data_IF_541704245849
#
_entry.id   IF_541704245849
#
_cell.length_a   1.000
_cell.length_b   1.000
_cell.length_c   1.000
_cell.angle_alpha   90.00
_cell.angle_beta   90.00
_cell.angle_gamma   90.00
#
_symmetry.space_group_name_H-M   'P 1'
#
loop_
_entity.id
_entity.type
_entity.pdbx_description
1 polymer ?
#
# COMPACT_ATOMS: atom_id res chain seq x y z
N UNK A 1 19.87 0.89 -33.97
CA UNK A 1 18.66 0.77 -32.53
C UNK A 1 19.35 0.69 -31.74
N UNK A 2 19.07 1.73 -30.42
CA UNK A 2 19.19 1.61 -29.53
C UNK A 2 18.75 0.74 -28.67
N UNK A 3 19.08 -0.53 -27.80
CA UNK A 3 19.05 -1.40 -27.19
C UNK A 3 18.14 -0.63 -25.53
N UNK A 4 17.91 0.24 -25.84
CA UNK A 4 17.12 1.00 -24.22
C UNK A 4 15.92 0.63 -24.89
N UNK A 5 15.66 0.31 -23.51
CA UNK A 5 13.81 -0.09 -22.87
C UNK A 5 12.65 0.66 -23.22
N UNK A 6 11.69 0.65 -23.90
CA UNK A 6 10.37 1.86 -24.08
C UNK A 6 10.52 2.75 -22.75
N UNK A 7 9.93 1.78 -21.74
CA UNK A 7 9.97 2.78 -20.63
C UNK A 7 11.14 3.52 -20.53
N UNK A 8 12.40 3.55 -20.56
CA UNK A 8 13.47 4.56 -20.41
C UNK A 8 13.36 5.43 -21.55
N UNK A 9 13.42 4.90 -22.99
CA UNK A 9 13.06 6.37 -23.70
C UNK A 9 11.55 7.24 -23.44
N UNK A 10 10.64 6.80 -22.82
CA UNK A 10 9.64 7.41 -23.01
C UNK A 10 9.47 8.06 -21.72
N UNK A 11 10.80 8.23 -20.62
CA UNK A 11 10.52 8.49 -19.10
C UNK A 11 10.42 10.29 -18.91
N UNK A 12 9.31 10.55 -18.64
CA UNK A 12 9.18 11.88 -18.58
C UNK A 12 10.51 12.54 -18.05
N UNK A 13 9.90 13.85 -18.62
CA UNK A 13 11.55 14.92 -18.89
C UNK A 13 11.05 15.94 -17.55
N UNK A 14 9.98 16.22 -17.89
CA UNK A 14 9.22 17.00 -16.72
C UNK A 14 7.60 16.51 -15.63
N UNK A 15 8.38 17.42 -15.05
CA UNK A 15 6.42 17.15 -14.03
C UNK A 15 5.47 17.30 -14.32
N UNK A 16 5.22 17.88 -15.45
CA UNK A 16 4.02 18.20 -16.17
C UNK A 16 3.86 16.85 -17.20
N UNK A 17 4.78 15.70 -17.06
CA UNK A 17 4.70 14.84 -17.90
C UNK A 17 4.10 13.71 -17.25
N UNK A 18 4.44 13.66 -15.69
CA UNK A 18 4.23 13.02 -14.86
C UNK A 18 2.96 12.01 -14.96
N UNK A 19 2.27 11.19 -14.98
CA UNK A 19 0.66 10.97 -15.06
C UNK A 19 0.12 9.91 -13.78
N UNK A 20 -1.13 10.21 -13.64
CA UNK A 20 -1.82 9.80 -12.46
C UNK A 20 -1.20 10.15 -11.17
N UNK A 21 -0.53 11.25 -10.74
CA UNK A 21 -0.04 11.36 -9.61
C UNK A 21 -0.54 13.16 -9.48
N UNK A 22 -1.59 13.63 -9.74
CA UNK A 22 -2.06 14.94 -9.54
C UNK A 22 -2.05 15.51 -8.34
N UNK A 23 -2.18 14.46 -6.68
CA UNK A 23 -2.24 15.24 -5.83
C UNK A 23 -0.69 15.60 -5.27
N UNK A 24 0.56 14.55 -6.28
CA UNK A 24 1.68 15.31 -6.32
C UNK A 24 2.26 16.21 -6.53
N UNK A 25 2.05 16.16 -7.78
CA UNK A 25 2.52 17.05 -9.57
C UNK A 25 1.76 17.76 -10.25
N UNK A 26 0.35 17.46 -9.49
CA UNK A 26 -0.49 18.62 -10.29
C UNK A 26 -0.94 20.27 -10.18
N UNK A 27 -1.12 21.11 -10.60
CA UNK A 27 -1.31 22.32 -10.33
C UNK A 27 -1.54 22.73 -8.51
N UNK A 28 -2.19 21.86 -7.62
CA UNK A 28 -2.01 22.02 -6.44
C UNK A 28 -1.16 20.78 -5.77
N UNK A 29 -0.41 20.12 -6.38
CA UNK A 29 0.20 19.16 -5.65
C UNK A 29 1.61 19.51 -4.74
N UNK A 30 1.88 18.65 -3.90
CA UNK A 30 2.24 19.29 -2.95
C UNK A 30 3.65 18.97 -2.77
N UNK A 31 4.60 17.95 -3.82
CA UNK A 31 5.72 18.38 -4.08
C UNK A 31 5.88 18.92 -5.62
N UNK A 32 5.56 19.48 -6.30
CA UNK A 32 4.93 20.77 -7.11
C UNK A 32 4.99 22.36 -6.26
N UNK A 33 4.54 22.33 -5.48
CA UNK A 33 4.58 23.49 -4.52
C UNK A 33 5.75 23.86 -3.63
N UNK A 34 6.41 22.70 -3.43
CA UNK A 34 7.51 22.98 -2.60
C UNK A 34 8.74 23.25 -3.82
N UNK A 35 8.79 22.34 -4.55
CA UNK A 35 9.88 22.68 -5.94
C UNK A 35 9.41 23.97 -6.46
N UNK A 36 8.48 24.44 -6.42
CA UNK A 36 8.42 25.92 -6.66
C UNK A 36 8.62 27.21 -5.99
N UNK A 37 9.27 26.52 -4.56
CA UNK A 37 9.49 27.25 -3.86
C UNK A 37 11.36 27.13 -3.49
N UNK A 38 11.76 26.16 -4.53
CA UNK A 38 13.30 25.66 -4.68
C UNK A 38 13.41 24.90 -3.48
N UNK A 39 12.77 24.12 -2.37
CA UNK A 39 13.05 23.55 -1.55
C UNK A 39 13.03 22.43 -1.70
N UNK A 40 14.21 21.59 -1.31
CA UNK A 40 14.38 19.76 -1.46
C UNK A 40 14.74 19.36 -0.27
N UNK A 41 13.69 18.82 0.43
CA UNK A 41 14.18 18.02 1.67
C UNK A 41 13.97 16.35 1.59
N UNK A 42 14.33 15.80 2.64
CA UNK A 42 14.03 14.21 2.03
C UNK A 42 13.10 13.88 2.11
N UNK A 43 12.79 13.26 0.92
CA UNK A 43 11.64 12.24 1.11
C UNK A 43 11.62 10.71 0.90
N UNK A 44 10.72 10.35 1.53
CA UNK A 44 10.38 8.42 0.87
C UNK A 44 8.79 8.80 0.36
N UNK A 45 9.70 7.96 -0.76
CA UNK A 45 7.98 7.53 -2.06
C UNK A 45 7.68 5.87 -1.73
N UNK A 46 6.28 6.12 -1.36
CA UNK A 46 5.56 4.50 -0.91
C UNK A 46 4.88 4.28 -1.97
N UNK A 47 4.65 3.29 -2.41
CA UNK A 47 3.64 2.77 -3.55
C UNK A 47 3.82 1.71 -4.30
N UNK A 48 2.83 1.37 -4.96
CA UNK A 48 3.36 0.30 -5.70
C UNK A 48 4.37 0.30 -6.90
N UNK A 49 4.86 -0.62 -7.57
CA UNK A 49 5.41 -0.64 -8.70
C UNK A 49 5.11 -0.04 -9.85
N UNK A 50 6.04 0.78 -10.92
CA UNK A 50 5.05 1.39 -11.83
C UNK A 50 4.57 2.77 -11.84
N UNK A 51 4.45 3.13 -10.74
CA UNK A 51 3.56 4.46 -10.19
C UNK A 51 4.27 5.55 -10.49
N UNK A 52 5.93 5.93 -10.75
CA UNK A 52 6.65 6.73 -11.51
C UNK A 52 7.58 7.14 -10.73
N UNK A 53 7.52 6.47 -9.03
CA UNK A 53 8.65 7.11 -7.90
C UNK A 53 10.06 7.18 -8.41
N UNK A 54 10.61 6.33 -9.36
CA UNK A 54 12.06 6.31 -9.46
C UNK A 54 12.16 7.75 -10.94
N UNK A 55 11.14 8.03 -11.33
CA UNK A 55 10.76 9.00 -12.61
C UNK A 55 10.84 9.99 -11.52
N UNK A 56 10.25 10.50 -11.14
CA UNK A 56 10.02 11.61 -9.52
C UNK A 56 11.32 11.94 -9.38
N UNK A 57 12.01 10.87 -8.68
CA UNK A 57 13.27 11.61 -7.91
C UNK A 57 14.03 11.89 -8.93
N UNK A 58 14.09 11.59 -10.47
CA UNK A 58 14.79 12.08 -11.42
C UNK A 58 14.85 13.30 -12.07
N UNK A 59 13.47 13.77 -12.19
CA UNK A 59 12.98 15.38 -12.61
C UNK A 59 13.18 15.93 -11.04
N UNK A 60 13.25 15.39 -9.81
CA UNK A 60 13.12 16.72 -8.55
C UNK A 60 15.03 16.18 -8.76
N UNK A 61 15.82 15.84 -9.19
CA UNK A 61 17.32 15.93 -8.75
C UNK A 61 17.16 17.11 -9.84
N UNK A 62 17.28 16.56 -11.50
CA UNK A 62 17.34 17.67 -12.31
C UNK A 62 17.31 18.90 -12.40
N UNK A 63 16.33 19.30 -11.10
CA UNK A 63 15.77 20.69 -10.27
C UNK A 63 16.17 20.82 -9.43
N UNK A 64 17.07 20.20 -8.63
CA UNK A 64 17.94 20.78 -7.40
C UNK A 64 19.77 21.12 -7.55
N UNK A 65 20.16 21.36 -9.29
CA UNK A 65 21.14 21.43 -9.28
C UNK A 65 22.44 20.27 -8.64
N UNK A 66 21.62 20.05 -7.73
CA UNK A 66 22.43 18.80 -6.82
C UNK A 66 23.11 17.33 -7.53
N UNK A 67 24.38 17.08 -7.88
CA UNK A 67 24.42 15.63 -8.08
C UNK A 67 23.78 14.33 -7.84
N UNK A 68 23.26 13.93 -8.47
CA UNK A 68 22.37 12.89 -8.00
C UNK A 68 23.01 11.22 -8.36
N UNK A 69 23.24 10.50 -7.24
CA UNK A 69 23.70 9.10 -7.06
C UNK A 69 22.17 8.73 -6.62
N UNK A 70 22.16 7.14 -7.63
CA UNK A 70 21.26 6.04 -7.34
C UNK A 70 22.20 5.08 -7.04
N UNK A 71 21.43 4.62 -6.05
CA UNK A 71 21.72 3.34 -5.22
C UNK A 71 19.90 2.29 -5.17
N UNK A 72 20.64 0.82 -5.33
CA UNK A 72 19.40 0.24 -5.27
C UNK A 72 19.85 -0.77 -4.19
N UNK A 73 19.21 -0.67 -2.69
CA UNK A 73 18.87 -1.39 -1.55
C UNK A 73 19.43 -3.02 -1.64
N UNK A 74 18.95 -3.47 -2.72
CA UNK A 74 18.95 -4.75 -3.07
C UNK A 74 20.24 -5.35 -3.44
N UNK A 75 21.48 -4.53 -3.75
CA UNK A 75 22.66 -4.68 -4.19
C UNK A 75 23.93 -3.80 -3.81
N UNK A 76 22.91 -2.42 -3.28
CA UNK A 76 24.07 -1.94 -2.44
C UNK A 76 24.47 -2.23 -1.32
N UNK A 77 25.51 -1.76 -1.07
CA UNK A 77 26.28 -2.02 0.22
C UNK A 77 26.09 -0.74 1.35
N UNK A 78 27.05 -0.76 2.75
CA UNK A 78 27.23 0.29 3.06
C UNK A 78 28.47 1.32 2.76
N UNK A 79 29.56 0.71 2.09
CA UNK A 79 30.44 0.91 1.74
C UNK A 79 30.25 2.23 -0.24
N UNK A 80 29.09 1.64 -0.88
CA UNK A 80 28.60 2.70 -1.70
C UNK A 80 27.92 3.86 -1.15
N UNK A 81 27.22 3.34 -0.13
CA UNK A 81 26.64 5.30 0.61
C UNK A 81 27.65 5.91 1.32
N UNK A 82 28.70 5.43 1.83
CA UNK A 82 30.10 6.53 2.20
C UNK A 82 30.65 6.61 0.94
N UNK A 83 30.83 6.03 -0.23
CA UNK A 83 31.50 6.36 -1.58
C UNK A 83 30.63 7.52 -2.24
N UNK A 84 29.34 7.49 -2.03
CA UNK A 84 28.53 8.84 -2.26
C UNK A 84 28.95 10.12 -1.60
N UNK A 85 29.27 9.88 0.14
CA UNK A 85 29.13 10.87 0.91
C UNK A 85 30.36 11.68 0.86
N UNK A 86 31.49 10.75 0.07
CA UNK A 86 32.67 11.49 0.29
C UNK A 86 33.22 12.16 -0.92
N UNK A 87 31.58 12.10 -2.38
CA UNK A 87 31.65 12.71 -3.20
C UNK A 87 31.92 14.31 -2.35
N UNK A 88 30.98 14.85 -1.49
CA UNK A 88 30.79 15.86 -0.99
C UNK A 88 32.28 16.54 -0.71
N UNK A 89 32.87 16.02 -0.34
CA UNK A 89 34.39 16.47 -0.48
C UNK A 89 34.80 16.90 -1.55
N UNK A 90 34.19 16.60 -2.93
CA UNK A 90 34.72 17.07 -4.50
C UNK A 90 34.29 18.68 -4.16
N UNK A 91 35.08 19.30 -5.11
CA UNK A 91 34.37 20.80 -6.15
C UNK A 91 32.81 20.44 -6.54
N UNK A 92 32.64 19.77 -7.00
CA UNK A 92 31.26 19.57 -7.49
C UNK A 92 30.46 18.76 -6.43
N UNK A 93 30.46 18.64 -5.36
CA UNK A 93 29.29 18.23 -4.43
C UNK A 93 29.41 18.93 -3.05
N UNK A 94 30.32 20.41 -3.21
CA UNK A 94 30.20 21.07 -1.67
C UNK A 94 28.69 22.11 -1.17
N UNK A 95 27.70 21.69 -2.43
CA UNK A 95 26.39 22.30 -2.02
C UNK A 95 25.30 20.93 -1.39
N UNK A 96 26.32 19.67 -1.52
CA UNK A 96 25.69 18.90 -0.92
C UNK A 96 24.96 17.20 -2.27
N UNK A 97 24.96 16.38 -2.31
CA UNK A 97 24.78 15.66 -2.99
C UNK A 97 23.22 15.09 -2.51
N UNK A 98 22.65 14.37 -4.13
CA UNK A 98 20.95 13.87 -3.86
C UNK A 98 21.59 12.35 -3.75
N UNK A 99 21.24 11.67 -3.05
CA UNK A 99 20.92 10.54 -3.07
C UNK A 99 19.27 9.59 -3.34
N UNK A 100 19.53 8.82 -4.30
CA UNK A 100 18.27 7.92 -4.56
C UNK A 100 18.43 6.73 -4.03
N UNK A 101 17.80 6.39 -3.81
CA UNK A 101 17.53 4.86 -2.78
C UNK A 101 16.52 3.93 -2.77
N UNK A 102 16.84 3.56 -3.84
CA UNK A 102 15.92 2.70 -4.39
C UNK A 102 15.49 1.43 -3.71
N UNK A 103 14.94 0.95 -2.76
CA UNK A 103 13.51 -0.06 -2.64
C UNK A 103 14.46 -0.21 -1.21
N UNK A 104 14.71 0.67 -0.34
CA UNK A 104 15.18 0.98 0.79
C UNK A 104 14.86 -0.19 1.87
N UNK A 105 13.49 -1.02 1.61
CA UNK A 105 12.91 -1.96 3.08
C UNK A 105 14.34 -3.13 2.98
N UNK A 106 15.40 -3.23 1.86
CA UNK A 106 16.31 -4.12 1.60
C UNK A 106 17.21 -4.01 2.47
N UNK A 107 17.29 -2.81 2.81
CA UNK A 107 19.02 -1.87 3.56
C UNK A 107 18.03 -2.37 5.76
N UNK A 108 18.93 -3.17 6.34
CA UNK A 108 18.85 -3.66 7.36
C UNK A 108 18.70 -2.36 8.41
N UNK A 109 18.40 -2.71 9.79
CA UNK A 109 18.24 -1.72 10.17
C UNK A 109 19.96 -0.67 10.98
N UNK A 110 20.69 -1.46 10.43
CA UNK A 110 22.03 -0.75 10.99
C UNK A 110 22.15 0.36 9.64
N UNK A 111 22.25 -0.26 8.35
CA UNK A 111 22.65 0.21 7.21
C UNK A 111 21.58 1.50 6.91
N UNK A 112 20.49 1.47 7.34
CA UNK A 112 19.54 2.79 7.37
C UNK A 112 19.87 3.65 8.49
N UNK A 113 20.30 3.15 10.09
CA UNK A 113 20.46 4.24 10.88
C UNK A 113 21.98 4.66 10.30
N UNK A 114 23.11 4.11 9.49
CA UNK A 114 23.96 5.01 9.24
C UNK A 114 24.17 6.33 8.28
N UNK A 115 22.79 6.44 7.71
CA UNK A 115 22.44 7.20 6.62
C UNK A 115 21.88 8.62 7.57
N UNK A 116 21.49 8.53 8.60
CA UNK A 116 21.62 9.37 9.75
C UNK A 116 22.14 10.57 9.21
N UNK A 117 23.94 10.34 9.86
CA UNK A 117 24.91 11.16 9.98
C UNK A 117 24.98 11.92 8.77
N UNK A 118 24.59 11.52 7.72
CA UNK A 118 24.72 12.16 6.13
C UNK A 118 23.75 13.19 5.92
N UNK A 119 22.64 12.54 6.63
CA UNK A 119 21.54 13.33 6.47
C UNK A 119 21.33 14.84 6.95
N UNK A 120 21.53 14.26 8.73
CA UNK A 120 21.59 15.62 10.01
C UNK A 120 22.95 16.65 9.49
N UNK A 121 24.07 16.10 8.73
CA UNK A 121 24.90 17.37 8.22
C UNK A 121 24.83 18.30 7.29
N UNK A 122 23.64 17.57 6.00
CA UNK A 122 23.41 18.02 4.75
C UNK A 122 24.28 17.39 3.89
N UNK A 123 25.58 16.65 3.87
CA UNK A 123 25.85 15.97 2.94
C UNK A 123 24.95 15.55 2.04
N UNK A 124 24.18 14.58 2.43
CA UNK A 124 23.40 13.61 0.96
C UNK A 124 21.57 14.38 2.00
N UNK A 125 20.92 14.69 0.67
CA UNK A 125 19.72 14.76 0.51
C UNK A 125 18.92 13.20 -0.04
N UNK A 126 18.32 12.73 1.03
CA UNK A 126 17.98 11.64 0.53
C UNK A 126 16.60 11.75 -0.09
N UNK A 127 16.35 10.85 -1.25
CA UNK A 127 15.16 10.58 -1.80
C UNK A 127 14.99 8.79 -1.68
N UNK A 128 14.27 8.63 -0.59
CA UNK A 128 14.18 6.98 -0.87
C UNK A 128 12.60 6.86 -1.40
N UNK A 129 12.68 5.33 -1.95
CA UNK A 129 11.74 4.58 -2.51
C UNK A 129 11.29 3.30 -1.92
N UNK A 130 10.05 3.00 -1.66
CA UNK A 130 9.69 1.27 -1.12
C UNK A 130 8.32 1.47 -1.63
N UNK A 131 7.73 0.01 -1.23
CA UNK A 131 6.66 -0.59 -2.08
C UNK A 131 6.11 -1.41 -0.84
N UNK A 132 6.72 -0.78 0.41
CA UNK A 132 6.04 -1.57 1.70
C UNK A 132 6.01 -0.20 2.39
N UNK A 133 4.54 -0.37 2.97
CA UNK A 133 4.14 0.46 4.51
C UNK A 133 5.39 0.77 4.96
N UNK A 134 5.90 2.96 4.78
CA UNK A 134 7.04 3.29 5.56
C UNK A 134 7.36 2.74 6.46
N UNK A 135 5.73 2.64 7.38
CA UNK A 135 6.00 3.44 9.09
C UNK A 135 6.37 1.59 9.65
N UNK A 136 6.39 0.92 8.62
CA UNK A 136 7.03 -0.72 9.23
C UNK A 136 8.22 -0.97 8.23
N UNK A 137 8.30 -0.60 7.10
CA UNK A 137 9.48 -1.27 6.62
C UNK A 137 11.09 0.03 7.03
N UNK A 138 10.78 0.69 7.39
CA UNK A 138 11.88 2.35 7.48
C UNK A 138 11.81 2.85 9.03
N UNK A 139 12.90 2.61 8.93
CA UNK A 139 13.57 2.98 10.53
C UNK A 139 13.03 4.35 11.08
N UNK A 140 12.34 4.60 11.82
CA UNK A 140 11.40 5.65 12.62
C UNK A 140 12.35 7.29 12.41
N UNK A 141 13.28 7.06 12.51
CA UNK A 141 14.21 8.08 12.37
C UNK A 141 14.93 8.87 11.14
N UNK A 142 14.84 8.20 10.36
CA UNK A 142 14.78 8.16 9.10
C UNK A 142 13.18 8.65 8.32
N UNK A 143 12.43 8.97 9.07
CA UNK A 143 10.76 9.06 8.59
C UNK A 143 11.11 10.22 9.69
N UNK A 144 11.61 10.49 10.75
CA UNK A 144 11.25 11.80 11.30
C UNK A 144 11.85 12.76 11.07
N UNK A 145 12.98 12.28 9.81
CA UNK A 145 13.65 13.45 9.25
C UNK A 145 13.16 13.57 7.33
N UNK A 146 12.39 12.84 7.35
CA UNK A 146 11.70 13.00 5.71
C UNK A 146 10.31 12.90 5.61
N UNK A 147 10.19 13.63 4.60
CA UNK A 147 8.79 14.25 4.30
C UNK A 147 8.42 12.47 3.42
N UNK A 148 7.13 11.71 3.90
CA UNK A 148 6.31 10.47 3.27
C UNK A 148 5.27 11.20 1.99
N UNK A 149 5.23 10.41 1.12
CA UNK A 149 4.63 10.91 0.04
C UNK A 149 4.45 9.31 -0.72
N UNK A 150 2.71 9.37 -0.83
CA UNK A 150 2.11 8.05 -1.36
C UNK A 150 1.97 8.15 -3.06
N UNK A 151 2.31 7.23 -3.24
CA UNK A 151 2.51 6.93 -4.65
C UNK A 151 1.19 6.06 -5.64
N UNK A 152 0.14 6.36 -5.77
CA UNK A 152 -1.28 5.76 -6.01
C UNK A 152 -0.91 5.13 -7.08
N UNK A 153 -2.01 3.97 -7.27
CA UNK A 153 -1.59 3.28 -8.75
C UNK A 153 -2.39 4.17 -9.96
N UNK A 154 -1.84 3.93 -11.37
CA UNK A 154 -1.84 5.39 -11.82
C UNK A 154 -3.26 4.55 -12.78
N UNK A 155 -4.43 5.78 -12.62
CA UNK A 155 -5.39 5.36 -13.14
C UNK A 155 -5.30 5.30 -15.17
N UNK A 156 -6.01 3.70 -15.32
CA UNK A 156 -5.90 3.89 -16.51
C UNK A 156 -6.24 4.62 -17.76
N UNK A 157 -7.30 5.79 -17.88
CA UNK A 157 -7.10 6.96 -18.33
C UNK A 157 -6.00 7.50 -18.12
N UNK A 158 -5.18 7.97 -17.27
CA UNK A 158 -4.41 8.97 -17.27
C UNK A 158 -3.16 8.17 -17.67
N UNK A 159 -3.09 7.17 -17.96
CA UNK A 159 -1.84 6.13 -18.37
C UNK A 159 -1.93 6.31 -20.27
N UNK A 160 -3.15 6.28 -20.60
CA UNK A 160 -3.26 6.61 -22.04
C UNK A 160 -2.24 7.70 -22.51
N UNK A 161 -2.20 8.79 -21.83
CA UNK A 161 -1.41 9.97 -22.11
C UNK A 161 0.23 9.23 -22.43
N UNK A 162 0.58 8.42 -21.30
CA UNK A 162 2.18 7.97 -21.60
C UNK A 162 1.83 6.69 -23.14
N UNK A 163 0.83 6.02 -23.00
CA UNK A 163 0.89 4.90 -24.13
C UNK A 163 1.24 6.15 -25.57
N UNK A 164 0.16 6.62 -25.35
CA UNK A 164 0.30 7.76 -26.54
C UNK A 164 1.41 8.19 -27.08
N UNK A 165 2.34 8.83 -26.23
CA UNK A 165 3.75 8.97 -26.49
C UNK A 165 4.55 7.83 -26.87
N UNK A 166 4.53 6.69 -26.04
CA UNK A 166 5.35 5.12 -26.46
C UNK A 166 4.95 5.29 -28.05
N UNK A 167 3.35 5.12 -28.34
CA UNK A 167 3.45 4.40 -29.53
C UNK A 167 3.76 5.76 -30.47
N UNK A 168 3.78 6.90 -30.65
CA UNK A 168 4.65 8.12 -31.86
C UNK A 168 5.77 7.48 -31.66
N UNK A 169 6.40 7.68 -30.54
CA UNK A 169 8.01 7.40 -30.50
C UNK A 169 7.87 6.17 -31.21
N UNK A 170 7.43 4.86 -30.71
CA UNK A 170 7.75 3.59 -31.83
C UNK A 170 7.20 3.71 -33.28
N UNK A 171 6.70 4.50 -33.89
CA UNK A 171 6.01 5.35 -35.00
C UNK A 171 7.37 6.09 -35.89
N UNK A 172 7.70 7.17 -35.16
CA UNK A 172 9.25 7.40 -35.70
C UNK A 172 10.79 6.79 -35.38
N UNK A 173 10.83 5.81 -34.54
CA UNK A 173 11.93 4.99 -34.42
C UNK A 173 11.84 4.11 -36.18
N UNK A 174 10.58 3.74 -36.29
CA UNK A 174 10.74 2.31 -37.24
C UNK A 174 10.62 3.36 -38.50
N UNK A 175 10.09 4.74 -38.61
CA UNK A 175 9.55 5.52 -39.85
C UNK A 175 8.39 4.74 -40.26
N UNK A 176 7.42 4.24 -39.41
CA UNK A 176 5.59 3.51 -39.53
C UNK A 176 4.66 4.50 -39.27
N UNK A 177 3.76 4.83 -39.76
CA UNK A 177 2.55 5.54 -39.17
C UNK A 177 1.50 4.92 -38.66
N UNK A 178 1.74 3.66 -37.80
CA UNK A 178 0.72 2.68 -37.21
C UNK A 178 -0.47 3.34 -36.47
N UNK A 179 -1.55 3.39 -36.89
CA UNK A 179 -2.85 3.75 -35.82
C UNK A 179 -3.44 3.51 -34.48
N UNK A 180 -3.54 3.90 -33.55
CA UNK A 180 -4.15 3.08 -32.33
C UNK A 180 -5.10 4.03 -31.74
N UNK A 181 -6.56 4.12 -31.95
CA UNK A 181 -7.03 4.69 -31.22
C UNK A 181 -7.28 4.95 -29.32
N UNK A 182 -7.62 6.23 -28.60
CA UNK A 182 -7.36 6.01 -27.62
C UNK A 182 -8.12 5.08 -26.76
N UNK A 183 -9.27 4.52 -27.68
CA UNK A 183 -9.96 3.20 -26.40
C UNK A 183 -9.32 2.01 -26.60
N UNK A 184 -8.87 2.05 -27.81
CA UNK A 184 -7.83 0.60 -27.69
C UNK A 184 -6.60 0.97 -26.55
N UNK A 185 -5.87 2.00 -26.73
CA UNK A 185 -5.51 2.42 -25.76
C UNK A 185 -5.29 2.29 -24.57
N UNK A 186 -6.32 2.56 -23.79
CA UNK A 186 -7.33 2.78 -22.31
C UNK A 186 -7.13 0.76 -22.31
N UNK A 187 -7.96 0.18 -23.18
CA UNK A 187 -7.58 -1.29 -22.83
C UNK A 187 -6.55 -1.87 -22.38
N UNK A 188 -5.06 -1.71 -22.98
CA UNK A 188 -4.02 -1.97 -22.85
C UNK A 188 -3.38 -1.35 -21.46
N UNK A 189 -4.26 0.01 -21.20
CA UNK A 189 -3.34 0.27 -19.92
C UNK A 189 -4.59 -0.40 -18.09
N UNK A 190 -5.56 -0.83 -19.10
CA UNK A 190 -6.46 -1.40 -18.10
C UNK A 190 -5.89 -2.49 -17.21
N UNK A 191 -4.58 -3.27 -18.54
CA UNK A 191 -4.42 -4.64 -18.23
C UNK A 191 -2.98 -4.11 -17.59
N UNK A 192 -2.71 -2.97 -17.59
CA UNK A 192 -1.65 -2.75 -17.15
C UNK A 192 -1.89 -2.84 -15.44
N UNK A 193 -3.26 -2.62 -14.88
CA UNK A 193 -3.32 -2.68 -13.00
C UNK A 193 -2.69 -1.18 -12.60
N UNK A 194 -2.74 -0.25 -12.89
CA UNK A 194 -2.08 0.79 -12.85
C UNK A 194 -0.36 1.01 -12.35
N UNK A 195 0.03 -0.33 -13.05
CA UNK A 195 1.62 -0.27 -13.22
C UNK A 195 2.08 0.79 -14.45
N UNK A 196 2.81 1.85 -15.23
CA UNK A 196 2.73 2.36 -16.46
C UNK A 196 3.83 1.55 -17.14
N UNK A 197 4.66 0.79 -16.11
CA UNK A 197 5.94 -0.52 -16.91
C UNK A 197 5.10 -1.41 -17.52
N UNK A 198 4.04 -1.85 -16.84
CA UNK A 198 3.40 -3.43 -17.49
C UNK A 198 2.66 -2.91 -18.36
N UNK A 199 2.00 -1.35 -18.74
CA UNK A 199 1.14 -1.51 -19.55
C UNK A 199 2.24 -0.90 -20.90
N UNK A 200 3.23 -0.23 -20.35
CA UNK A 200 4.09 -0.06 -21.68
C UNK A 200 4.87 -1.49 -22.61
N UNK A 201 5.15 -2.37 -21.28
CA UNK A 201 5.69 -3.66 -22.52
C UNK A 201 4.39 -4.88 -23.18
N UNK A 202 3.07 -4.36 -22.53
CA UNK A 202 1.93 -4.54 -23.43
C UNK A 202 1.55 -4.04 -24.65
N UNK A 203 2.00 -2.71 -24.50
CA UNK A 203 2.06 -1.92 -25.94
C UNK A 203 2.98 -2.08 -26.64
N UNK A 204 4.00 -2.61 -26.47
CA UNK A 204 5.00 -2.70 -27.30
C UNK A 204 4.93 -3.84 -27.76
N UNK A 205 4.78 -5.21 -27.31
CA UNK A 205 3.92 -6.18 -27.94
C UNK A 205 2.83 -6.20 -28.56
N UNK A 206 2.27 -5.48 -28.62
CA UNK A 206 0.71 -4.90 -29.23
C UNK A 206 1.23 -4.24 -30.52
N UNK A 207 2.37 -3.03 -30.36
CA UNK A 207 2.76 -2.73 -31.23
C UNK A 207 3.35 -3.37 -32.38
N UNK A 208 3.81 -4.45 -31.95
CA UNK A 208 4.49 -5.54 -32.53
C UNK A 208 3.90 -6.27 -33.08
N UNK A 209 2.66 -6.35 -33.09
CA UNK A 209 1.84 -7.37 -33.62
C UNK A 209 1.13 -6.50 -34.91
N UNK A 210 0.84 -5.14 -34.75
CA UNK A 210 0.60 -4.05 -35.65
C UNK A 210 0.67 -4.16 -36.83
N UNK A 211 0.04 -4.30 -37.99
CA UNK A 211 0.74 -4.30 -39.28
C UNK A 211 0.54 -2.44 -39.67
N UNK A 212 -0.99 -2.28 -39.31
CA UNK A 212 -1.01 -0.59 -39.86
C UNK A 212 -2.19 -0.13 -39.11
N UNK A 213 -2.98 -0.83 -37.94
CA UNK A 213 -3.93 -0.11 -37.42
C UNK A 213 -3.84 -1.26 -36.45
N UNK A 214 -3.50 -0.23 -34.77
CA UNK A 214 -3.73 -1.63 -33.86
C UNK A 214 -5.62 -2.19 -33.64
N UNK A 215 -6.21 -3.11 -33.52
CA UNK A 215 -7.38 -3.95 -33.50
C UNK A 215 -7.58 -4.34 -32.17
N UNK A 216 -8.87 -4.40 -31.66
CA UNK A 216 -9.51 -5.50 -30.92
C UNK A 216 -8.99 -6.68 -30.76
N UNK A 217 -8.69 -7.68 -31.89
CA UNK A 217 -8.20 -8.97 -32.22
C UNK A 217 -6.73 -8.57 -30.91
N UNK A 218 -6.02 -7.98 -31.72
CA UNK A 218 -4.75 -8.13 -31.13
C UNK A 218 -4.29 -7.80 -29.61
N UNK A 219 -5.07 -6.80 -29.38
CA UNK A 219 -5.55 -6.21 -27.90
C UNK A 219 -6.22 -7.88 -26.93
N UNK A 220 -7.00 -8.45 -27.70
CA UNK A 220 -7.71 -9.71 -27.15
C UNK A 220 -6.32 -10.79 -26.67
N UNK A 221 -5.17 -10.96 -27.87
CA UNK A 221 -4.64 -11.55 -28.00
C UNK A 221 -3.69 -11.83 -26.99
N UNK A 222 -2.92 -10.51 -26.38
CA UNK A 222 -1.80 -9.89 -25.49
C UNK A 222 -3.02 -9.78 -24.11
N UNK A 223 -4.20 -9.79 -23.79
CA UNK A 223 -5.03 -9.81 -23.17
C UNK A 223 -4.97 -11.50 -22.47
N UNK A 224 -4.83 -12.07 -21.01
CA UNK A 224 -5.24 -13.12 -20.65
C UNK A 224 -6.39 -13.14 -21.06
N UNK A 225 -7.49 -14.53 -21.76
CA UNK A 225 -9.13 -14.10 -21.79
C UNK A 225 -9.60 -14.42 -20.69
N UNK A 226 -9.89 -12.74 -20.14
CA UNK A 226 -11.11 -12.55 -19.29
C UNK A 226 -12.51 -12.84 -19.85
N UNK A 227 -12.96 -13.93 -20.27
CA UNK A 227 -14.45 -13.91 -20.23
C UNK A 227 -15.60 -12.86 -19.46
N UNK A 228 -15.45 -11.57 -19.62
CA UNK A 228 -16.46 -11.10 -18.68
C UNK A 228 -16.14 -9.27 -18.56
N UNK A 229 -17.09 -9.05 -18.52
CA UNK A 229 -17.51 -7.78 -18.98
C UNK A 229 -16.75 -6.84 -17.75
N UNK A 230 -15.33 -6.99 -17.16
CA UNK A 230 -15.37 -6.17 -16.06
C UNK A 230 -14.47 -4.59 -16.67
N UNK A 231 -15.79 -3.74 -16.74
CA UNK A 231 -15.28 -1.95 -16.59
C UNK A 231 -14.47 -2.14 -15.53
N UNK A 232 -12.91 -1.96 -16.07
CA UNK A 232 -11.75 -1.18 -15.25
C UNK A 232 -11.82 -0.24 -14.52
N UNK A 233 -13.29 0.26 -14.15
CA UNK A 233 -13.56 1.58 -13.84
C UNK A 233 -13.28 1.38 -12.65
N UNK A 234 -12.37 2.13 -11.51
CA UNK A 234 -11.69 1.72 -10.18
C UNK A 234 -13.47 2.16 -9.21
N UNK A 235 -14.54 2.68 -9.84
CA UNK A 235 -15.81 2.39 -9.08
C UNK A 235 -16.46 0.60 -9.30
N UNK A 236 -16.72 0.13 -10.41
CA UNK A 236 -16.66 -1.13 -10.41
C UNK A 236 -16.10 -2.43 -9.69
N UNK A 237 -14.93 -2.08 -9.64
CA UNK A 237 -14.40 -2.97 -8.70
C UNK A 237 -14.15 -2.75 -7.29
N UNK A 238 -14.38 -1.37 -6.62
CA UNK A 238 -14.63 -1.11 -5.42
C UNK A 238 -16.23 -1.54 -5.10
N UNK A 239 -17.21 -1.85 -6.15
CA UNK A 239 -18.18 -1.98 -6.18
C UNK A 239 -18.10 -3.84 -5.64
N UNK A 240 -17.21 -4.15 -6.56
CA UNK A 240 -17.62 -5.93 -6.50
C UNK A 240 -16.99 -6.37 -5.25
N UNK A 241 -16.03 -5.53 -4.13
CA UNK A 241 -15.56 -6.01 -3.35
C UNK A 241 -16.22 -5.24 -1.90
N UNK A 242 -17.12 -4.54 -2.09
CA UNK A 242 -18.23 -4.01 -1.31
C UNK A 242 -19.41 -4.80 -1.55
N UNK A 243 -19.58 -5.65 -2.53
CA UNK A 243 -20.29 -6.93 -2.54
C UNK A 243 -20.24 -8.07 -2.42
N UNK A 244 -19.03 -8.45 -2.02
CA UNK A 244 -18.82 -9.50 -1.42
C UNK A 244 -18.17 -9.59 -0.07
N UNK A 245 -18.14 -8.26 0.25
CA UNK A 245 -18.03 -7.86 2.05
C UNK A 245 -19.31 -8.00 2.77
N UNK A 246 -20.26 -7.23 1.89
CA UNK A 246 -21.86 -7.48 2.45
C UNK A 246 -22.25 -8.56 2.09
N UNK A 247 -21.99 -9.70 1.47
CA UNK A 247 -22.65 -10.83 1.19
C UNK A 247 -22.31 -11.67 2.18
N UNK A 248 -20.88 -11.73 2.55
CA UNK A 248 -20.62 -12.23 4.01
C UNK A 248 -20.99 -11.90 5.43
N UNK A 249 -21.33 -10.57 5.42
CA UNK A 249 -21.59 -10.03 6.34
C UNK A 249 -23.24 -10.18 6.47
N UNK A 250 -23.94 -10.03 5.08
CA UNK A 250 -25.43 -10.69 5.40
C UNK A 250 -25.56 -12.50 5.38
N UNK A 251 -24.37 -13.23 5.48
CA UNK A 251 -24.61 -14.85 5.77
C UNK A 251 -25.13 -15.41 4.10
N UNK A 252 -25.10 -14.46 3.01
CA UNK A 252 -25.37 -14.82 1.58
C UNK A 252 -24.49 -15.64 0.95
N UNK A 253 -23.72 -17.56 1.51
CA UNK A 253 -22.92 -17.93 0.74
C UNK A 253 -23.12 -18.04 -0.70
N UNK A 254 -23.78 -17.65 -1.29
CA UNK A 254 -24.22 -18.12 -2.76
C UNK A 254 -23.43 -16.70 -3.13
N UNK A 255 -24.46 -15.67 -2.64
CA UNK A 255 -23.73 -14.32 -3.23
C UNK A 255 -22.04 -13.97 -3.42
N UNK A 256 -21.49 -14.80 -1.87
CA UNK A 256 -20.42 -14.62 -2.08
C UNK A 256 -19.64 -15.28 -2.76
N UNK A 257 -19.94 -16.33 -3.05
CA UNK A 257 -19.35 -17.21 -4.09
C UNK A 257 -19.00 -16.97 -5.77
N UNK A 258 -20.46 -16.35 -5.67
CA UNK A 258 -20.70 -15.25 -7.11
C UNK A 258 -19.61 -14.27 -6.99
N UNK A 259 -19.74 -13.01 -5.83
CA UNK A 259 -19.00 -12.32 -6.49
C UNK A 259 -17.18 -12.41 -6.11
N UNK A 260 -16.95 -13.26 -5.39
CA UNK A 260 -15.22 -13.97 -4.95
C UNK A 260 -15.33 -14.27 -6.39
N UNK A 261 -15.69 -15.75 -7.10
CA UNK A 261 -15.01 -15.44 -8.19
C UNK A 261 -15.08 -15.09 -9.78
N UNK A 262 -15.84 -13.82 -9.76
CA UNK A 262 -16.18 -12.34 -10.69
C UNK A 262 -14.99 -12.04 -10.15
N UNK A 263 -14.30 -11.63 -8.90
CA UNK A 263 -13.33 -10.94 -8.64
C UNK A 263 -12.04 -11.70 -9.22
N UNK A 264 -11.76 -12.76 -8.89
CA UNK A 264 -11.06 -13.65 -9.05
C UNK A 264 -10.60 -14.22 -10.52
N UNK A 265 -11.96 -14.18 -11.42
CA UNK A 265 -11.79 -14.35 -13.21
C UNK A 265 -11.33 -12.71 -13.64
N UNK A 266 -11.71 -11.62 -12.89
CA UNK A 266 -10.81 -10.34 -12.98
C UNK A 266 -9.22 -10.31 -12.52
N UNK A 267 -8.53 -11.51 -12.00
CA UNK A 267 -7.32 -11.84 -11.72
C UNK A 267 -6.94 -10.92 -10.52
N UNK A 268 -8.02 -10.22 -9.54
CA UNK A 268 -7.44 -9.70 -8.59
C UNK A 268 -7.20 -10.48 -7.24
N UNK A 269 -6.56 -10.79 -7.35
CA UNK A 269 -6.32 -12.03 -5.88
C UNK A 269 -6.04 -10.95 -4.52
N UNK A 270 -4.82 -9.98 -5.02
CA UNK A 270 -4.27 -9.33 -4.14
C UNK A 270 -5.55 -8.58 -2.92
N UNK A 271 -6.59 -7.89 -3.22
CA UNK A 271 -7.35 -7.30 -3.17
C UNK A 271 -8.80 -8.23 -2.36
N UNK A 272 -8.76 -9.51 -3.09
CA UNK A 272 -9.50 -10.59 -2.30
C UNK A 272 -9.06 -10.79 -0.66
N UNK A 273 -7.85 -10.88 -0.73
CA UNK A 273 -6.96 -11.73 0.06
C UNK A 273 -6.74 -10.66 1.17
N UNK A 274 -6.92 -9.56 1.15
CA UNK A 274 -6.76 -7.98 1.80
C UNK A 274 -8.50 -8.00 2.62
N UNK A 275 -9.08 -8.04 1.68
CA UNK A 275 -10.72 -7.62 2.12
C UNK A 275 -10.88 -9.02 3.01
N UNK A 276 -10.78 -10.20 2.37
CA UNK A 276 -11.13 -11.40 3.35
C UNK A 276 -10.25 -11.64 4.91
N UNK A 277 -9.24 -10.86 5.09
CA UNK A 277 -8.69 -10.52 6.17
C UNK A 277 -9.17 -9.80 7.13
N UNK A 278 -9.72 -8.72 6.40
CA UNK A 278 -10.21 -7.20 7.35
C UNK A 278 -12.08 -7.80 7.62
N UNK A 279 -12.46 -8.56 6.68
CA UNK A 279 -13.92 -9.43 7.19
C UNK A 279 -13.72 -10.13 8.74
N UNK A 280 -12.64 -11.09 8.48
CA UNK A 280 -12.36 -11.78 9.40
C UNK A 280 -12.03 -10.77 10.69
N UNK A 281 -11.77 -9.98 10.91
CA UNK A 281 -11.69 -9.45 11.72
C UNK A 281 -12.84 -8.26 12.42
N UNK A 282 -13.44 -7.76 11.82
CA UNK A 282 -14.08 -6.44 11.41
C UNK A 282 -15.49 -7.06 11.36
N UNK A 283 -15.91 -8.24 11.07
CA UNK A 283 -17.58 -8.94 10.92
C UNK A 283 -17.52 -10.18 11.32
N UNK A 284 -16.51 -10.89 11.54
CA UNK A 284 -16.55 -12.23 12.68
C UNK A 284 -16.32 -11.96 14.09
N UNK A 285 -14.68 -11.00 13.67
CA UNK A 285 -14.24 -10.98 15.38
C UNK A 285 -14.61 -11.97 16.46
N UNK A 286 -14.52 -11.75 17.69
CA UNK A 286 -14.78 -12.85 18.67
C UNK A 286 -16.01 -13.56 18.45
N UNK A 287 -16.79 -13.76 17.45
CA UNK A 287 -17.95 -14.12 17.51
C UNK A 287 -17.46 -15.91 16.77
N UNK A 288 -16.61 -15.71 16.19
CA UNK A 288 -15.84 -17.44 16.18
C UNK A 288 -14.13 -16.69 15.49
N UNK A 289 -13.56 -16.99 16.70
CA UNK A 289 -12.10 -16.12 16.96
C UNK A 289 -11.46 -17.47 15.73
N UNK A 290 -11.04 -18.50 15.19
CA UNK A 290 -10.56 -19.39 14.63
C UNK A 290 -10.74 -18.52 13.22
N UNK A 291 -12.09 -17.86 12.96
CA UNK A 291 -12.03 -17.44 11.44
C UNK A 291 -10.72 -16.67 10.89
N UNK A 292 -10.09 -16.08 11.99
CA UNK A 292 -9.15 -14.66 11.92
C UNK A 292 -7.92 -16.05 10.84
N UNK A 293 -7.76 -17.10 12.07
CA UNK A 293 -6.84 -18.34 12.00
C UNK A 293 -6.67 -19.17 10.55
N UNK A 294 -7.82 -19.75 10.47
CA UNK A 294 -8.13 -20.16 8.93
C UNK A 294 -7.69 -19.61 7.63
N UNK A 295 -8.75 -18.18 7.83
CA UNK A 295 -8.68 -17.28 6.83
C UNK A 295 -7.01 -16.68 6.53
N UNK A 296 -5.96 -16.79 7.47
CA UNK A 296 -4.66 -16.44 7.50
C UNK A 296 -4.20 -17.90 6.75
N UNK A 297 -4.01 -18.94 6.97
CA UNK A 297 -3.79 -20.25 6.58
C UNK A 297 -4.50 -20.46 4.90
N UNK A 298 -5.25 -20.17 4.35
CA UNK A 298 -6.04 -20.11 3.47
C UNK A 298 -5.69 -19.07 2.15
N UNK A 299 -5.14 -17.72 2.98
CA UNK A 299 -4.69 -16.56 2.32
C UNK A 299 -3.29 -17.14 1.78
N UNK A 300 -2.29 -17.89 2.99
CA UNK A 300 -0.94 -17.89 2.27
C UNK A 300 -0.81 -18.57 1.36
N UNK A 301 -1.73 -20.60 1.47
CA UNK A 301 -1.73 -21.09 0.59
C UNK A 301 -2.26 -20.56 -0.56
N UNK A 302 -3.35 -19.48 -0.92
CA UNK A 302 -3.50 -18.85 -1.99
C UNK A 302 -1.89 -18.00 -2.97
N UNK A 303 -1.63 -17.27 -1.80
CA UNK A 303 -0.35 -16.51 -2.15
C UNK A 303 0.58 -17.61 -2.75
N UNK A 304 1.09 -19.02 -2.87
CA UNK A 304 1.96 -19.78 -3.11
C UNK A 304 1.77 -20.51 -3.95
N UNK A 305 0.14 -20.91 -4.40
CA UNK A 305 -0.40 -21.53 -5.39
C UNK A 305 -0.61 -20.48 -6.85
N UNK A 306 -1.10 -19.22 -6.68
CA UNK A 306 -1.13 -18.50 -7.26
C UNK A 306 -2.74 -18.78 -7.88
N UNK A 307 -3.32 -18.22 -9.26
CA UNK A 307 -4.31 -18.24 -10.25
C UNK A 307 -3.57 -19.19 -11.08
N UNK A 308 -4.58 -20.35 -11.54
CA UNK A 308 -6.24 -20.50 -10.83
C UNK A 308 -6.23 -21.10 -9.64
N UNK A 309 -5.20 -21.99 -8.98
CA UNK A 309 -5.47 -22.94 -8.02
C UNK A 309 -5.76 -21.82 -6.34
N UNK A 310 -5.39 -20.96 -6.30
CA UNK A 310 -5.72 -19.95 -5.70
C UNK A 310 -7.09 -19.89 -4.72
N UNK A 311 -7.83 -19.99 -5.89
CA UNK A 311 -9.26 -19.87 -5.79
C UNK A 311 -10.04 -20.94 -4.99
N UNK A 312 -9.52 -21.77 -4.59
CA UNK A 312 -10.11 -22.85 -3.88
C UNK A 312 -9.58 -22.77 -1.96
N UNK A 313 -8.69 -22.38 -1.96
CA UNK A 313 -8.40 -22.11 -0.28
C UNK A 313 -8.96 -20.72 -0.46
N UNK A 314 -8.97 -19.80 -0.94
CA UNK A 314 -10.02 -18.56 -1.19
C UNK A 314 -11.20 -18.58 -1.22
N UNK A 315 -11.99 -19.57 -1.78
CA UNK A 315 -13.29 -19.99 -1.41
C UNK A 315 -13.95 -20.84 -0.40
N UNK A 316 -13.18 -21.61 0.39
CA UNK A 316 -12.70 -22.05 1.56
C UNK A 316 -12.53 -21.16 2.65
N UNK A 317 -12.17 -20.19 2.65
CA UNK A 317 -12.11 -19.36 4.05
C UNK A 317 -13.53 -18.22 3.36
N UNK A 318 -14.04 -17.61 2.71
CA UNK A 318 -14.92 -16.86 1.96
C UNK A 318 -16.08 -17.86 2.26
N UNK A 319 -16.45 -19.57 2.34
CA UNK A 319 -17.69 -19.74 3.07
C UNK A 319 -17.57 -19.92 4.36
N UNK A 320 -16.41 -20.09 4.92
CA UNK A 320 -16.13 -20.52 6.69
C UNK A 320 -16.93 -18.88 7.02
N UNK A 321 -16.10 -17.50 6.53
CA UNK A 321 -16.32 -16.25 6.71
C UNK A 321 -17.98 -15.93 6.68
N UNK A 322 -18.56 -16.78 5.35
CA UNK A 322 -20.32 -16.07 5.49
C UNK A 322 -20.96 -16.83 5.95
N UNK A 323 -20.52 -18.24 6.52
CA UNK A 323 -21.35 -19.24 7.55
C UNK A 323 -21.14 -18.90 9.00
N UNK A 324 -20.09 -17.96 9.56
CA UNK A 324 -19.34 -17.91 10.71
C UNK A 324 -20.92 -16.67 11.26
N UNK A 325 -20.84 -16.82 12.74
CA UNK A 325 -21.53 -15.86 13.67
C UNK A 325 -21.00 -14.65 13.33
N UNK A 326 -21.88 -13.63 13.40
CA UNK A 326 -20.99 -11.85 13.20
C UNK A 326 -21.23 -11.24 14.45
N UNK A 327 -19.85 -11.23 14.87
CA UNK A 327 -19.54 -9.76 15.75
C UNK A 327 -18.65 -8.06 15.06
N UNK A 328 -19.37 -7.22 15.02
CA UNK A 328 -18.74 -5.93 15.23
C UNK A 328 -18.26 -5.42 16.37
N UNK A 329 -17.92 -5.89 17.54
CA UNK A 329 -17.82 -5.04 18.83
C UNK A 329 -16.73 -5.43 18.61
N UNK A 330 -15.46 -5.30 18.40
CA UNK A 330 -14.24 -4.95 18.38
C UNK A 330 -14.04 -4.09 17.61
N UNK A 331 -14.46 -3.75 16.41
CA UNK A 331 -14.50 -2.59 15.47
C UNK A 331 -14.82 -1.42 16.66
N UNK A 332 -16.21 -1.91 16.37
CA UNK A 332 -17.03 -0.43 17.46
C UNK A 332 -16.69 -0.30 18.26
N UNK A 333 -16.13 -0.26 19.14
CA UNK A 333 -14.93 -0.28 20.15
C UNK A 333 -13.67 -0.01 19.88
N UNK A 334 -13.10 -0.15 19.01
CA UNK A 334 -11.76 0.56 18.50
C UNK A 334 -12.05 2.05 17.97
N UNK A 335 -13.18 1.75 17.23
CA UNK A 335 -13.37 3.41 16.49
C UNK A 335 -14.28 4.39 17.52
N UNK A 336 -14.70 4.10 18.70
CA UNK A 336 -15.29 4.82 19.78
C UNK A 336 -13.68 4.97 20.19
N UNK A 337 -13.08 3.99 20.96
CA UNK A 337 -11.93 4.77 21.60
C UNK A 337 -11.03 6.17 20.86
N UNK A 338 -11.40 5.30 19.27
CA UNK A 338 -10.04 6.39 18.24
C UNK A 338 -10.98 7.84 18.79
N UNK A 339 -12.23 8.22 18.53
CA UNK A 339 -12.81 8.79 18.50
C UNK A 339 -12.81 9.72 19.85
N UNK A 340 -12.64 9.35 20.63
CA UNK A 340 -11.99 9.81 21.67
C UNK A 340 -10.90 10.76 22.35
N UNK A 341 -9.93 10.04 21.70
CA UNK A 341 -8.10 10.04 21.14
C UNK A 341 -8.19 11.56 20.36
N UNK A 342 -9.05 11.30 18.88
CA UNK A 342 -9.16 12.25 17.99
C UNK A 342 -9.98 13.78 19.09
N UNK A 343 -10.20 13.73 19.82
CA UNK A 343 -10.90 14.72 20.51
C UNK A 343 -9.87 15.16 21.93
N UNK A 344 -8.66 14.28 21.81
CA UNK A 344 -7.82 15.03 22.70
C UNK A 344 -8.10 14.36 24.65
N UNK A 345 -8.73 13.36 24.61
CA UNK A 345 -9.15 12.90 25.62
C UNK A 345 -8.11 11.78 26.25
N UNK A 346 -8.17 11.45 27.32
CA UNK A 346 -7.12 10.39 28.04
C UNK A 346 -5.22 11.25 28.13
N UNK A 347 -5.01 12.21 28.03
CA UNK A 347 -4.16 13.22 27.63
C UNK A 347 -3.21 12.40 28.95
N UNK A 348 -3.89 12.20 30.43
CA UNK A 348 -2.64 11.81 31.50
C UNK A 348 -3.31 10.02 31.97
N UNK A 349 -2.40 9.67 31.50
CA UNK A 349 -1.95 8.14 32.56
C UNK A 349 -2.10 8.44 33.39
N UNK A 350 -2.73 7.15 34.28
CA UNK A 350 -3.12 6.95 35.62
C UNK A 350 -1.40 6.78 36.41
N UNK A 351 -0.97 7.23 37.40
CA UNK A 351 0.33 7.46 37.55
C UNK A 351 1.14 6.09 38.42
N UNK A 352 0.34 5.07 38.48
CA UNK A 352 0.13 3.48 39.07
C UNK A 352 0.50 2.87 37.51
N UNK A 353 0.56 3.13 36.23
CA UNK A 353 0.68 2.62 35.26
C UNK A 353 2.20 3.26 34.81
N UNK A 354 2.49 4.13 35.05
CA UNK A 354 3.50 5.14 34.49
C UNK A 354 4.55 4.38 34.90
N UNK A 355 5.59 3.73 33.46
CA UNK A 355 6.87 3.34 33.98
C UNK A 355 7.86 4.70 33.67
N UNK A 356 8.81 4.23 34.36
CA UNK A 356 9.08 3.09 35.10
C UNK A 356 8.95 2.47 37.02
N UNK A 357 8.26 3.84 37.18
CA UNK A 357 7.74 3.53 38.79
C UNK A 357 6.70 3.14 39.20
N UNK A 358 5.89 2.46 38.29
CA UNK A 358 4.56 1.77 38.79
C UNK A 358 4.01 2.19 40.17
N UNK A 359 4.15 2.76 40.37
CA UNK A 359 3.82 3.08 41.91
C UNK A 359 2.31 2.63 42.55
N UNK A 360 2.33 1.69 43.40
CA UNK A 360 0.90 1.83 43.85
C UNK A 360 -0.10 0.54 42.86
N UNK A 361 0.77 0.18 41.51
CA UNK A 361 0.45 -1.00 40.81
C UNK A 361 -0.08 -2.37 41.87
N UNK A 362 -1.05 -2.75 41.56
CA UNK A 362 -1.48 -4.06 42.24
C UNK A 362 -1.40 -5.25 40.71
N UNK A 363 -0.05 -5.92 41.02
CA UNK A 363 -0.30 -6.82 39.83
C UNK A 363 -0.98 -8.30 39.64
N UNK A 364 -1.99 -8.27 39.10
CA UNK A 364 -3.07 -8.90 39.04
C UNK A 364 -2.88 -10.69 39.13
N UNK A 365 -1.97 -11.18 38.91
CA UNK A 365 -1.90 -12.55 39.26
C UNK A 365 -1.20 -12.45 40.33
N UNK A 366 -0.78 -11.91 41.21
CA UNK A 366 -0.49 -12.19 42.56
C UNK A 366 -1.81 -12.40 43.57
N UNK A 367 -3.25 -12.21 43.00
CA UNK A 367 -5.07 -12.27 43.36
C UNK A 367 -5.73 -13.47 42.84
N UNK A 368 -6.94 -13.77 43.69
CA UNK A 368 -7.61 -15.06 43.14
C UNK A 368 -8.09 -14.68 41.56
N UNK A 369 -7.95 -15.75 40.99
CA UNK A 369 -8.39 -15.39 39.59
C UNK A 369 -7.98 -14.75 38.90
N UNK A 370 -6.55 -14.33 39.31
CA UNK A 370 -5.82 -13.41 38.17
C UNK A 370 -6.48 -12.04 38.25
N UNK A 371 -7.22 -11.36 38.85
CA UNK A 371 -8.18 -10.26 38.90
C UNK A 371 -7.93 -9.22 40.68
N UNK A 372 -7.94 -8.11 40.09
CA UNK A 372 -8.16 -7.20 41.31
C UNK A 372 -8.81 -6.06 40.41
N UNK A 373 -9.49 -5.22 41.20
CA UNK A 373 -9.94 -4.00 41.42
C UNK A 373 -8.74 -3.13 41.42
N UNK A 374 -8.74 -2.41 39.96
CA UNK A 374 -7.60 -0.87 39.89
C UNK A 374 -8.36 -0.46 38.57
N UNK A 375 -7.66 1.08 38.79
CA UNK A 375 -8.59 2.22 37.55
C UNK A 375 -7.22 1.57 36.51
N UNK A 376 -7.39 1.95 34.95
CA UNK A 376 -6.78 1.16 33.53
C UNK A 376 -6.92 2.22 32.64
N UNK A 377 -8.29 3.15 33.18
CA UNK A 377 -8.56 4.00 32.05
C UNK A 377 -8.49 5.68 33.13
N UNK A 378 -8.01 6.60 31.93
CA UNK A 378 -7.49 7.68 32.64
C UNK A 378 -8.76 8.57 32.99
N UNK A 379 -8.69 9.40 34.24
CA UNK A 379 -9.78 10.04 34.67
C UNK A 379 -10.95 10.74 34.04
N UNK A 380 -10.85 11.16 32.86
CA UNK A 380 -11.56 11.79 31.92
C UNK A 380 -12.08 10.80 30.88
N UNK A 381 -12.03 9.49 31.28
CA UNK A 381 -12.56 8.37 30.77
C UNK A 381 -13.04 7.09 31.93
N UNK A 382 -13.03 7.43 32.84
CA UNK A 382 -13.04 6.35 33.35
C UNK A 382 -14.84 5.51 33.77
N UNK A 383 -16.09 6.67 33.42
CA UNK A 383 -17.17 6.48 32.68
C UNK A 383 -17.15 5.66 31.47
N UNK A 384 -15.89 5.36 30.24
CA UNK A 384 -16.46 5.06 29.07
C UNK A 384 -16.46 3.30 29.32
N UNK A 385 -17.22 3.04 28.60
CA UNK A 385 -17.93 1.17 28.09
C UNK A 385 -17.07 1.62 26.51
N UNK A 386 -16.04 1.22 26.28
CA UNK A 386 -15.94 0.87 24.49
C UNK A 386 -16.40 -0.57 24.17
N UNK A 387 -15.87 -1.84 25.10
CA UNK A 387 -16.10 -3.06 23.97
C UNK A 387 -17.65 -3.37 25.14
N UNK A 388 -18.49 -3.69 24.21
CA UNK A 388 -19.97 -4.34 24.40
C UNK A 388 -19.32 -5.97 23.51
N UNK A 389 -20.02 -6.73 24.39
CA UNK A 389 -19.97 -8.13 24.22
C UNK A 389 -21.28 -8.58 23.09
N UNK A 390 -21.05 -9.42 22.35
CA UNK A 390 -21.85 -9.24 21.23
C UNK A 390 -22.71 -10.41 21.95
N UNK A 391 -24.04 -11.18 20.76
CA UNK A 391 -24.86 -12.25 21.04
C UNK A 391 -24.13 -13.94 21.24
N UNK A 392 -23.31 -13.68 19.99
CA UNK A 392 -22.66 -15.30 19.94
C UNK A 392 -22.51 -16.15 21.39
N UNK A 393 -22.58 -17.15 21.23
CA UNK A 393 -22.08 -18.65 21.91
C UNK A 393 -20.68 -17.94 22.93
N UNK A 394 -20.05 -17.63 21.49
CA UNK A 394 -18.41 -17.35 22.10
C UNK A 394 -18.32 -15.92 23.32
N UNK A 395 -19.12 -15.06 22.60
CA UNK A 395 -18.83 -13.64 23.16
C UNK A 395 -19.28 -13.83 24.49
N UNK A 396 -21.26 -14.32 24.25
CA UNK A 396 -21.63 -14.66 26.11
C UNK A 396 -20.44 -15.57 26.67
N UNK A 397 -20.01 -16.69 26.60
CA UNK A 397 -19.20 -17.43 27.30
C UNK A 397 -17.99 -16.33 28.04
N UNK A 398 -17.49 -16.08 27.18
CA UNK A 398 -16.58 -15.13 27.47
C UNK A 398 -17.16 -13.78 28.41
N UNK A 399 -17.92 -13.18 28.48
CA UNK A 399 -18.84 -12.22 29.00
C UNK A 399 -19.38 -12.60 30.30
N UNK A 400 -19.71 -14.46 30.43
CA UNK A 400 -20.02 -15.12 32.10
C UNK A 400 -18.72 -14.81 32.79
N UNK A 401 -17.67 -15.49 31.95
CA UNK A 401 -15.92 -15.36 32.56
C UNK A 401 -15.74 -14.27 33.08
N UNK A 402 -15.78 -13.02 32.00
CA UNK A 402 -15.68 -11.62 32.78
C UNK A 402 -16.46 -10.89 33.71
N UNK A 403 -17.91 -10.89 34.09
CA UNK A 403 -19.03 -10.26 35.06
C UNK A 403 -18.63 -11.45 36.10
N UNK A 404 -18.00 -12.80 36.09
CA UNK A 404 -17.95 -13.39 37.09
C UNK A 404 -16.56 -12.92 37.76
N UNK A 405 -15.35 -12.48 36.93
CA UNK A 405 -14.12 -12.16 37.79
C UNK A 405 -14.51 -10.92 38.53
N UNK A 406 -15.67 -9.89 37.79
CA UNK A 406 -15.67 -8.36 38.28
C UNK A 406 -17.00 -8.11 39.31
N UNK A 407 -17.48 -9.57 39.81
CA UNK A 407 -18.47 -9.53 40.78
C UNK A 407 -19.86 -9.31 40.04
N UNK A 408 -20.06 -9.00 39.13
CA UNK A 408 -20.68 -8.87 38.26
C UNK A 408 -22.02 -9.40 38.64
N UNK A 409 -23.09 -9.53 38.97
CA UNK A 409 -24.18 -10.63 38.84
C UNK A 409 -25.01 -10.74 37.39
#
# INVERSE_FOLDING_TARGET
MSNQPLADKIRPQSIDDIVGQEHLFGPRGTIRAMLARGRITNMIFSGPPGTGKTTAASIIAGLSEKKMFRLNATTASLSDVKAVAEETKTMFGADGVLLYLDEIQYFNRKQQQSLLEYLEDGRITLIASTTENPYFAIYNALISRSSVFEFKPVPPASCVRALRRAWDILNAEEGLDKAASDELLLRLAECGGGDVRRSLVILENAYALTDIALTEETVKALTPSFTGNFDATGDVHYDMLSCLQKSIRGSDVQATMFYLAKILAGGDLLSVIRRLQVIASEDIGNAYPLAAVVTRACVESARDLGLPEAALPLANAAAILATAPKSNAAHDAYFAALADVEAGKGAVVPAHLQSPLFKGYKYPHEYPNHFVEQEYLPDDLKAREYYKFGTSKTEQAAKMYYDMIHGKK
#
